data_IF_296287165059
#
_entry.id   IF_296287165059
#
_cell.length_a   1.000
_cell.length_b   1.000
_cell.length_c   1.000
_cell.angle_alpha   90.00
_cell.angle_beta   90.00
_cell.angle_gamma   90.00
#
_symmetry.space_group_name_H-M   'P 1'
#
loop_
_entity.id
_entity.type
_entity.pdbx_description
1 polymer ?
#
# COMPACT_ATOMS: atom_id res chain seq x y z
N UNK A 1 40.69 -39.53 -25.64
CA UNK A 1 40.15 -40.49 -26.79
C UNK A 1 40.23 -39.84 -27.53
N UNK A 2 40.90 -39.64 -28.87
CA UNK A 2 41.54 -40.80 -29.83
C UNK A 2 41.08 -40.65 -30.78
N UNK A 3 41.57 -40.07 -32.01
CA UNK A 3 42.26 -40.49 -33.18
C UNK A 3 41.69 -40.13 -34.15
N UNK A 4 41.88 -39.61 -35.25
CA UNK A 4 42.84 -40.05 -36.32
C UNK A 4 42.29 -39.20 -37.79
N UNK A 5 42.94 -38.77 -38.38
CA UNK A 5 43.56 -38.86 -39.78
C UNK A 5 43.13 -39.56 -40.56
N UNK A 6 43.04 -38.90 -42.17
CA UNK A 6 44.43 -39.76 -42.70
C UNK A 6 44.24 -38.63 -44.38
N UNK A 7 45.10 -37.67 -44.92
CA UNK A 7 45.66 -37.95 -46.23
C UNK A 7 46.27 -38.74 -46.79
N UNK A 8 46.55 -39.51 -47.86
CA UNK A 8 47.45 -38.67 -48.35
C UNK A 8 47.18 -38.45 -50.01
N UNK A 9 48.16 -37.90 -50.62
CA UNK A 9 49.01 -37.76 -52.13
C UNK A 9 48.39 -38.84 -53.39
N UNK A 10 48.65 -38.17 -54.62
CA UNK A 10 50.02 -37.60 -55.33
C UNK A 10 50.20 -37.88 -56.21
N UNK A 11 50.57 -37.13 -57.04
CA UNK A 11 51.99 -36.92 -58.41
C UNK A 11 51.25 -37.92 -59.48
N UNK A 12 51.46 -37.02 -60.78
CA UNK A 12 52.79 -37.27 -61.40
C UNK A 12 52.08 -37.72 -63.04
N UNK A 13 52.18 -37.37 -64.21
CA UNK A 13 53.58 -37.02 -64.98
C UNK A 13 53.52 -36.52 -66.48
N UNK A 14 53.66 -35.35 -67.05
CA UNK A 14 55.01 -35.46 -67.40
C UNK A 14 54.59 -35.93 -69.17
N UNK A 15 55.16 -34.68 -70.02
CA UNK A 15 55.72 -34.75 -71.53
C UNK A 15 54.70 -34.40 -72.59
N UNK A 16 55.18 -33.33 -72.86
CA UNK A 16 56.25 -33.34 -74.04
C UNK A 16 55.87 -33.80 -75.57
N UNK A 17 55.88 -32.45 -76.40
CA UNK A 17 56.85 -32.11 -77.34
C UNK A 17 56.03 -31.00 -78.46
N UNK A 18 57.10 -30.26 -78.68
CA UNK A 18 57.45 -29.77 -79.78
C UNK A 18 56.95 -28.89 -81.09
N UNK A 19 57.12 -27.82 -81.21
CA UNK A 19 58.02 -27.47 -82.53
C UNK A 19 56.52 -26.70 -83.78
N UNK A 20 56.53 -25.29 -83.84
CA UNK A 20 57.04 -24.41 -84.97
C UNK A 20 56.25 -23.49 -85.37
N UNK A 21 57.21 -22.77 -85.55
CA UNK A 21 57.29 -21.22 -85.93
C UNK A 21 56.10 -21.08 -87.08
N UNK A 22 55.50 -20.21 -87.04
CA UNK A 22 55.76 -19.22 -88.23
C UNK A 22 54.80 -17.64 -87.94
N UNK A 23 55.08 -16.36 -87.92
CA UNK A 23 55.20 -15.06 -88.38
C UNK A 23 53.81 -14.66 -88.73
N UNK A 24 53.11 -13.78 -87.89
CA UNK A 24 52.00 -12.55 -88.84
C UNK A 24 51.60 -11.49 -87.48
N UNK A 25 52.69 -10.45 -87.21
CA UNK A 25 52.70 -9.58 -86.25
C UNK A 25 51.77 -8.69 -86.99
N UNK A 26 51.26 -8.53 -87.65
CA UNK A 26 50.24 -7.25 -87.67
C UNK A 26 48.42 -7.11 -87.98
N UNK A 27 48.01 -7.81 -87.38
CA UNK A 27 46.26 -7.63 -87.65
C UNK A 27 45.63 -7.49 -85.70
N UNK A 28 46.45 -7.73 -84.80
CA UNK A 28 46.35 -7.81 -83.26
C UNK A 28 46.37 -6.36 -82.71
N UNK A 29 47.34 -5.81 -82.76
CA UNK A 29 47.57 -4.24 -82.44
C UNK A 29 46.32 -3.48 -82.44
N UNK A 30 45.98 -3.45 -83.78
CA UNK A 30 44.75 -2.52 -84.62
C UNK A 30 43.48 -2.58 -83.53
N UNK A 31 42.82 -4.44 -83.55
CA UNK A 31 41.64 -4.50 -82.60
C UNK A 31 42.00 -4.28 -81.47
N UNK A 32 43.33 -4.11 -80.73
CA UNK A 32 43.42 -3.71 -79.25
C UNK A 32 43.60 -2.41 -79.30
N UNK A 33 43.47 -1.78 -79.92
CA UNK A 33 43.49 0.00 -80.19
C UNK A 33 42.11 0.52 -80.17
N UNK A 34 41.67 -0.57 -81.32
CA UNK A 34 40.18 -0.06 -81.18
C UNK A 34 39.11 -0.73 -80.04
N UNK A 35 39.76 -1.93 -79.17
CA UNK A 35 39.12 -2.34 -77.87
C UNK A 35 39.40 -1.33 -76.90
N UNK A 36 40.67 -0.89 -76.71
CA UNK A 36 40.76 0.39 -76.06
C UNK A 36 40.17 1.91 -76.25
N UNK A 37 39.85 2.09 -77.51
CA UNK A 37 39.00 3.16 -77.64
C UNK A 37 37.57 3.50 -77.24
N UNK A 38 37.25 1.75 -77.44
CA UNK A 38 35.83 1.55 -77.14
C UNK A 38 35.60 1.30 -75.69
N UNK A 39 36.18 0.96 -74.75
CA UNK A 39 36.33 1.29 -73.19
C UNK A 39 36.81 2.59 -72.62
N UNK A 40 37.70 3.49 -73.56
CA UNK A 40 37.57 4.67 -73.24
C UNK A 40 36.54 5.76 -73.39
N UNK A 41 35.49 5.17 -74.93
CA UNK A 41 34.09 6.20 -75.06
C UNK A 41 33.26 5.29 -74.16
N UNK A 42 33.29 4.44 -73.53
CA UNK A 42 31.98 3.62 -72.39
C UNK A 42 32.64 4.46 -71.36
N UNK A 43 33.59 4.77 -70.93
CA UNK A 43 33.53 5.22 -69.61
C UNK A 43 33.69 6.69 -69.43
N UNK A 44 34.15 7.46 -70.97
CA UNK A 44 33.82 8.86 -71.40
C UNK A 44 31.88 9.00 -70.95
N UNK A 45 31.20 8.16 -72.03
CA UNK A 45 29.93 8.22 -71.90
C UNK A 45 29.29 8.33 -70.43
N UNK A 46 29.56 6.92 -69.68
CA UNK A 46 29.26 6.59 -68.34
C UNK A 46 29.99 7.64 -66.85
N UNK A 47 31.13 8.98 -67.67
CA UNK A 47 31.35 9.85 -66.77
C UNK A 47 30.37 10.76 -67.20
N UNK A 48 30.06 11.22 -68.61
CA UNK A 48 29.24 12.22 -68.69
C UNK A 48 28.18 12.03 -68.45
N UNK A 49 27.25 10.28 -68.67
CA UNK A 49 25.94 9.90 -68.07
C UNK A 49 25.81 10.69 -66.44
N UNK A 50 27.10 10.01 -65.69
CA UNK A 50 26.94 10.85 -64.13
C UNK A 50 26.87 12.05 -63.92
N UNK A 51 27.73 12.97 -64.68
CA UNK A 51 28.06 14.26 -64.35
C UNK A 51 26.60 15.15 -65.37
N UNK A 52 25.95 14.70 -65.85
CA UNK A 52 24.75 15.28 -66.55
C UNK A 52 23.43 14.61 -65.86
N UNK A 53 23.65 13.70 -65.08
CA UNK A 53 22.65 13.57 -64.40
C UNK A 53 22.72 13.22 -63.29
N UNK A 54 23.41 14.03 -61.94
CA UNK A 54 23.25 13.71 -60.61
C UNK A 54 22.09 13.22 -59.76
N UNK A 55 22.32 11.87 -59.53
CA UNK A 55 21.32 11.31 -59.10
C UNK A 55 20.28 12.61 -58.11
N UNK A 56 18.96 12.26 -58.17
CA UNK A 56 18.48 13.25 -57.73
C UNK A 56 18.18 12.14 -56.43
N UNK A 57 18.78 12.27 -55.24
CA UNK A 57 18.11 12.09 -53.60
C UNK A 57 17.15 12.39 -53.54
N UNK A 58 16.05 11.56 -54.10
CA UNK A 58 14.31 11.79 -53.75
C UNK A 58 14.44 12.23 -52.12
N UNK A 59 14.85 12.93 -51.93
CA UNK A 59 14.53 13.50 -50.32
C UNK A 59 13.19 12.45 -49.67
N UNK A 60 13.14 11.54 -48.80
CA UNK A 60 11.84 10.79 -48.66
C UNK A 60 10.72 12.12 -47.97
N UNK A 61 9.75 11.81 -47.93
CA UNK A 61 8.74 12.68 -47.85
C UNK A 61 8.79 13.09 -46.18
N UNK A 62 8.96 14.12 -45.57
CA UNK A 62 9.16 14.47 -44.51
C UNK A 62 8.22 13.17 -43.43
N UNK A 63 8.75 12.57 -42.55
CA UNK A 63 7.88 12.10 -41.90
C UNK A 63 6.88 12.52 -41.44
N UNK A 64 5.56 12.23 -41.36
CA UNK A 64 4.30 12.64 -40.66
C UNK A 64 4.34 12.77 -39.30
N UNK A 65 4.16 13.37 -38.58
CA UNK A 65 3.90 13.67 -36.88
C UNK A 65 3.03 13.77 -36.31
N UNK A 66 2.78 13.23 -34.78
CA UNK A 66 1.39 14.29 -34.30
C UNK A 66 2.29 14.73 -32.86
N UNK A 67 2.04 15.76 -32.94
CA UNK A 67 3.25 16.82 -31.41
C UNK A 67 1.94 17.06 -30.47
N UNK A 68 2.26 16.97 -29.06
CA UNK A 68 1.96 17.97 -27.76
C UNK A 68 3.00 18.51 -27.69
N UNK A 69 2.52 19.11 -26.75
CA UNK A 69 2.90 20.35 -25.72
C UNK A 69 3.60 19.58 -24.26
N UNK A 70 4.56 19.82 -24.18
CA UNK A 70 5.37 19.73 -22.43
C UNK A 70 4.28 20.73 -21.71
N UNK A 71 3.93 20.20 -20.94
CA UNK A 71 3.55 21.37 -19.50
C UNK A 71 3.99 21.73 -18.59
N UNK A 72 3.55 22.79 -17.68
CA UNK A 72 4.46 22.95 -16.37
C UNK A 72 3.42 22.30 -15.31
N UNK A 73 3.46 21.50 -14.54
CA UNK A 73 2.49 20.81 -13.55
C UNK A 73 3.10 20.76 -12.42
N UNK A 74 1.92 20.61 -11.29
CA UNK A 74 2.65 19.79 -9.84
C UNK A 74 2.40 19.00 -9.64
N UNK A 75 3.56 17.90 -9.76
CA UNK A 75 3.07 16.46 -9.95
C UNK A 75 3.39 15.45 -8.75
N UNK A 76 2.80 14.57 -7.98
CA UNK A 76 3.05 13.64 -7.20
C UNK A 76 3.60 12.50 -7.83
N UNK A 77 4.76 12.59 -6.99
CA UNK A 77 5.81 10.92 -7.01
C UNK A 77 5.13 9.82 -6.07
N UNK A 78 4.29 9.19 -6.62
CA UNK A 78 3.13 7.99 -6.01
C UNK A 78 4.07 6.65 -5.79
N UNK A 79 4.27 5.62 -4.69
CA UNK A 79 4.50 4.68 -4.89
C UNK A 79 2.56 3.77 -4.65
N UNK A 80 2.50 3.32 -5.75
CA UNK A 80 1.24 2.28 -6.04
C UNK A 80 1.71 0.70 -5.39
N UNK A 81 0.79 0.22 -4.72
CA UNK A 81 0.74 -0.72 -3.74
C UNK A 81 -0.29 -1.28 -3.29
N UNK A 82 -0.04 -2.93 -2.74
CA UNK A 82 -1.71 -2.96 -1.99
C UNK A 82 -1.29 -2.90 -0.53
N UNK A 83 -2.59 -2.35 -0.03
CA UNK A 83 -2.87 -2.18 1.58
C UNK A 83 -3.61 -3.21 2.06
N UNK A 84 -3.55 -4.16 3.25
CA UNK A 84 -4.57 -4.31 4.21
C UNK A 84 -5.39 -3.67 5.29
N UNK A 85 -6.43 -3.34 4.86
CA UNK A 85 -7.61 -2.39 5.78
C UNK A 85 -7.46 -3.33 7.29
N UNK A 86 -6.98 -2.74 8.43
CA UNK A 86 -6.74 -3.14 9.60
C UNK A 86 -7.77 -2.29 10.99
N UNK A 87 -8.24 -2.77 11.59
CA UNK A 87 -8.91 -2.52 12.85
C UNK A 87 -7.49 -1.57 13.85
N UNK A 88 -7.76 -0.55 14.17
CA UNK A 88 -7.15 0.31 14.88
C UNK A 88 -7.30 -0.67 16.63
N UNK A 89 -8.60 -1.34 17.12
CA UNK A 89 -8.72 -2.21 18.18
C UNK A 89 -9.36 -2.80 17.62
N UNK A 90 -9.24 -4.37 18.05
CA UNK A 90 -10.12 -5.72 18.30
C UNK A 90 -9.62 -6.26 19.02
N UNK A 91 -11.54 -6.40 20.18
CA UNK A 91 -11.28 -7.16 21.59
C UNK A 91 -12.34 -8.55 21.49
N UNK A 92 -11.52 -9.53 21.93
CA UNK A 92 -12.29 -10.49 22.31
C UNK A 92 -13.15 -10.65 23.30
N UNK A 93 -14.42 -10.73 23.47
CA UNK A 93 -15.22 -10.35 24.38
C UNK A 93 -15.32 -11.62 25.12
N UNK A 94 -15.08 -11.74 26.55
CA UNK A 94 -15.18 -13.38 27.37
C UNK A 94 -15.55 -13.11 28.07
N UNK A 95 -16.55 -14.19 29.05
CA UNK A 95 -17.05 -14.31 30.31
C UNK A 95 -15.57 -13.89 31.32
N UNK A 96 -15.89 -13.24 32.55
CA UNK A 96 -15.79 -13.17 33.67
C UNK A 96 -16.03 -13.94 34.60
N UNK A 97 -17.21 -14.53 35.09
CA UNK A 97 -17.56 -15.29 35.82
C UNK A 97 -18.28 -16.82 34.47
N UNK A 98 -18.99 -17.87 35.41
CA UNK A 98 -19.45 -18.88 34.87
C UNK A 98 -20.90 -19.00 34.99
N UNK A 99 -21.60 -19.33 34.14
CA UNK A 99 -22.79 -19.34 34.21
C UNK A 99 -23.99 -19.80 32.53
N UNK A 100 -24.68 -19.76 33.03
CA UNK A 100 -25.58 -19.87 31.81
C UNK A 100 -26.12 -18.91 30.92
N UNK A 101 -25.88 -18.77 29.58
CA UNK A 101 -26.22 -17.96 28.91
C UNK A 101 -27.51 -17.34 28.73
N UNK A 102 -27.99 -16.26 28.76
CA UNK A 102 -29.95 -16.64 29.47
C UNK A 102 -30.27 -15.58 27.92
N UNK A 103 -29.16 -14.46 27.42
CA UNK A 103 -29.98 -13.63 26.11
C UNK A 103 -28.53 -12.92 25.56
N UNK A 104 -27.99 -12.71 24.25
CA UNK A 104 -27.76 -12.00 23.15
C UNK A 104 -28.85 -10.63 23.12
N UNK A 105 -28.35 -9.64 23.40
CA UNK A 105 -28.81 -7.93 23.12
C UNK A 105 -28.48 -7.16 21.57
N UNK A 106 -27.95 -8.40 20.96
CA UNK A 106 -27.37 -7.82 19.51
C UNK A 106 -27.99 -8.71 18.47
N UNK A 107 -27.18 -8.28 17.35
CA UNK A 107 -27.55 -9.20 15.89
C UNK A 107 -25.97 -9.32 15.73
N UNK A 108 -25.69 -9.88 14.97
CA UNK A 108 -24.47 -10.04 14.55
C UNK A 108 -24.06 -9.01 13.08
N UNK A 109 -22.71 -8.98 13.12
CA UNK A 109 -22.15 -7.30 12.51
C UNK A 109 -23.38 -6.26 12.57
N UNK A 110 -23.67 -6.18 13.89
CA UNK A 110 -24.68 -4.80 14.34
C UNK A 110 -23.26 -3.89 15.13
N UNK A 111 -23.63 -2.75 14.42
CA UNK A 111 -22.46 -1.35 15.31
C UNK A 111 -23.37 -1.47 16.75
N UNK A 112 -22.48 -1.73 17.83
CA UNK A 112 -22.57 -1.38 19.27
C UNK A 112 -21.38 0.31 19.59
N UNK A 113 -21.76 0.79 20.76
CA UNK A 113 -21.12 1.51 21.27
C UNK A 113 -20.42 0.97 22.84
N UNK A 114 -19.39 1.69 23.22
CA UNK A 114 -18.67 1.39 24.59
C UNK A 114 -20.08 1.37 25.47
N UNK A 115 -20.13 0.24 26.55
CA UNK A 115 -21.27 0.25 27.43
C UNK A 115 -22.02 -0.08 26.87
N UNK A 116 -22.55 -0.64 25.69
CA UNK A 116 -23.97 -1.48 25.31
C UNK A 116 -24.11 -2.33 25.51
N UNK A 117 -25.30 -3.44 26.46
CA UNK A 117 -25.29 -4.70 26.87
C UNK A 117 -25.04 -5.68 25.58
N UNK A 118 -23.91 -6.76 25.75
CA UNK A 118 -23.97 -7.42 24.83
C UNK A 118 -24.61 -8.55 24.82
N UNK A 119 -24.31 -9.39 25.85
CA UNK A 119 -24.89 -10.83 26.97
C UNK A 119 -25.38 -10.69 28.70
N UNK A 120 -26.05 -11.27 28.63
CA UNK A 120 -26.63 -11.56 29.95
C UNK A 120 -26.79 -13.12 30.25
N UNK A 121 -25.83 -13.27 31.36
CA UNK A 121 -25.61 -14.57 32.52
C UNK A 121 -26.32 -14.66 33.36
N UNK A 122 -27.24 -16.13 33.41
CA UNK A 122 -28.02 -16.03 34.63
C UNK A 122 -27.96 -15.27 35.97
N UNK A 123 -28.09 -14.09 36.45
CA UNK A 123 -27.96 -13.55 37.69
C UNK A 123 -28.52 -14.06 38.73
N UNK A 124 -29.31 -14.90 39.07
CA UNK A 124 -29.80 -15.44 40.00
C UNK A 124 -29.21 -16.05 40.69
N UNK A 125 -28.12 -16.75 40.76
CA UNK A 125 -26.94 -17.26 41.79
C UNK A 125 -26.35 -16.35 42.45
N UNK A 126 -25.78 -15.50 41.52
CA UNK A 126 -24.99 -13.96 42.38
C UNK A 126 -25.61 -13.04 42.88
N UNK A 127 -27.15 -12.77 42.67
CA UNK A 127 -28.10 -12.33 43.39
C UNK A 127 -28.33 -12.90 44.66
N UNK A 128 -28.11 -14.30 44.79
CA UNK A 128 -28.43 -15.41 45.75
C UNK A 128 -27.13 -14.71 46.69
N UNK A 129 -26.44 -14.87 46.21
CA UNK A 129 -24.74 -15.09 46.75
C UNK A 129 -24.33 -13.54 47.26
N UNK A 130 -25.15 -12.38 46.77
CA UNK A 130 -25.33 -11.03 47.23
C UNK A 130 -25.95 -10.44 48.54
N UNK A 131 -27.06 -11.18 48.22
CA UNK A 131 -28.35 -11.25 49.63
C UNK A 131 -27.55 -12.08 50.52
N UNK A 132 -27.14 -13.30 50.76
CA UNK A 132 -26.16 -13.74 51.36
C UNK A 132 -25.25 -13.41 52.31
N UNK A 133 -24.51 -12.65 51.38
CA UNK A 133 -23.23 -11.42 51.99
C UNK A 133 -24.30 -10.42 52.85
N UNK A 134 -24.52 -9.88 52.13
CA UNK A 134 -25.57 -8.87 52.81
C UNK A 134 -26.03 -9.18 54.41
N UNK A 135 -26.51 -10.41 54.52
CA UNK A 135 -27.34 -10.68 55.31
C UNK A 135 -26.37 -10.88 56.84
N UNK A 136 -25.25 -11.45 56.33
CA UNK A 136 -24.02 -11.79 57.32
C UNK A 136 -23.42 -10.84 57.74
N UNK A 137 -23.40 -9.23 56.58
CA UNK A 137 -22.71 -8.14 56.94
C UNK A 137 -23.67 -7.53 57.94
N UNK A 138 -24.73 -7.68 57.85
CA UNK A 138 -25.68 -7.07 59.00
C UNK A 138 -25.79 -8.05 60.09
N UNK A 139 -25.82 -9.19 60.09
CA UNK A 139 -25.58 -9.96 61.34
C UNK A 139 -24.44 -9.30 62.69
N UNK A 140 -23.58 -9.23 61.69
CA UNK A 140 -22.33 -8.71 62.15
C UNK A 140 -21.89 -7.58 62.64
N UNK A 141 -22.47 -6.23 62.19
CA UNK A 141 -23.00 -5.05 62.27
C UNK A 141 -23.58 -5.60 63.46
N UNK A 142 -24.85 -5.52 63.34
CA UNK A 142 -25.41 -5.56 64.82
C UNK A 142 -24.19 -5.89 65.73
N UNK A 143 -23.63 -7.08 66.14
CA UNK A 143 -22.90 -7.36 67.03
C UNK A 143 -21.88 -6.60 67.25
N UNK A 144 -21.04 -5.93 65.90
CA UNK A 144 -20.18 -4.88 66.59
C UNK A 144 -20.37 -3.76 67.34
N UNK A 145 -21.85 -3.35 66.73
CA UNK A 145 -22.08 -2.14 67.39
C UNK A 145 -22.34 -2.28 69.17
N UNK A 146 -23.20 -3.26 68.89
CA UNK A 146 -23.57 -3.92 70.61
C UNK A 146 -21.89 -4.45 71.51
N UNK A 147 -20.90 -4.72 70.95
CA UNK A 147 -19.52 -4.97 71.28
C UNK A 147 -18.93 -3.62 71.83
N UNK A 148 -19.05 -2.11 70.76
CA UNK A 148 -18.74 -1.24 70.56
C UNK A 148 -19.24 -0.34 71.87
N UNK A 149 -21.05 -0.38 72.39
CA UNK A 149 -21.60 -0.32 73.31
C UNK A 149 -21.34 -0.44 74.76
N UNK A 150 -20.86 -1.87 74.78
CA UNK A 150 -19.98 -2.18 75.65
C UNK A 150 -18.79 -2.02 76.05
N UNK A 151 -17.57 -1.48 75.14
CA UNK A 151 -16.46 -0.98 75.11
C UNK A 151 -16.50 0.44 75.95
N UNK A 152 -17.72 1.14 75.59
CA UNK A 152 -17.93 2.52 76.02
C UNK A 152 -18.37 2.59 77.22
N UNK A 153 -19.21 1.47 77.53
CA UNK A 153 -19.76 1.26 78.74
C UNK A 153 -18.47 1.25 80.23
N UNK A 154 -18.04 0.20 79.61
CA UNK A 154 -16.55 -0.36 80.47
C UNK A 154 -15.53 0.38 80.76
N UNK A 155 -15.26 1.13 79.29
CA UNK A 155 -13.85 2.46 80.01
C UNK A 155 -14.78 3.52 80.15
N UNK A 156 -15.85 3.99 80.64
CA UNK A 156 -16.63 4.55 82.02
C UNK A 156 -16.32 4.21 83.03
N UNK A 157 -16.85 3.07 83.09
CA UNK A 157 -16.84 2.35 84.60
C UNK A 157 -15.57 2.33 85.14
N UNK A 158 -14.89 1.64 84.33
CA UNK A 158 -13.21 1.81 84.31
C UNK A 158 -12.39 2.85 85.49
N UNK A 159 -12.98 4.14 84.41
CA UNK A 159 -12.44 5.82 84.98
C UNK A 159 -13.26 5.71 86.41
N UNK A 160 -14.61 5.26 86.83
CA UNK A 160 -15.13 5.35 88.14
C UNK A 160 -14.50 4.42 88.92
N UNK A 161 -13.19 3.57 88.28
CA UNK A 161 -12.69 2.31 89.46
C UNK A 161 -14.10 1.39 89.65
N UNK A 162 -14.72 0.94 89.45
CA UNK A 162 -16.03 -0.08 89.32
C UNK A 162 -15.71 -1.27 88.92
N UNK A 163 -14.74 -1.06 87.97
CA UNK A 163 -14.06 -2.12 87.45
C UNK A 163 -12.63 -2.47 86.90
N UNK A 164 -12.41 -3.70 86.52
CA UNK A 164 -10.55 -3.91 86.43
C UNK A 164 -9.92 -3.50 85.57
N UNK A 165 -8.88 -3.34 85.11
CA UNK A 165 -8.38 -3.10 84.06
C UNK A 165 -8.34 -3.83 82.87
N UNK A 166 -8.18 -5.17 83.14
CA UNK A 166 -8.19 -6.67 82.51
C UNK A 166 -9.99 -6.40 81.95
N UNK A 167 -10.83 -6.44 82.59
CA UNK A 167 -12.77 -6.29 82.16
C UNK A 167 -12.17 -5.44 81.21
N UNK A 168 -11.78 -4.15 81.39
CA UNK A 168 -12.16 -2.64 80.05
C UNK A 168 -11.02 -3.49 78.95
N UNK A 169 -9.97 -3.97 79.10
CA UNK A 169 -8.72 -4.39 77.82
C UNK A 169 -9.83 -5.12 77.16
N UNK A 170 -10.46 -6.12 78.03
CA UNK A 170 -11.22 -7.29 76.72
C UNK A 170 -11.94 -6.98 76.39
N UNK A 171 -13.09 -6.15 77.01
CA UNK A 171 -14.14 -5.04 76.01
C UNK A 171 -13.82 -4.84 75.05
N UNK A 172 -12.24 -3.77 74.77
CA UNK A 172 -11.80 -3.18 74.20
C UNK A 172 -11.42 -3.92 72.89
N UNK A 173 -10.90 -4.94 73.11
CA UNK A 173 -10.37 -6.42 72.63
C UNK A 173 -11.35 -6.76 71.34
N UNK A 174 -12.38 -7.04 71.66
CA UNK A 174 -13.44 -7.69 71.40
C UNK A 174 -14.25 -6.97 70.55
N UNK A 175 -14.50 -5.76 70.76
CA UNK A 175 -14.83 -4.56 70.03
C UNK A 175 -14.11 -4.09 68.77
N UNK A 176 -12.69 -4.45 68.98
CA UNK A 176 -12.15 -4.47 67.40
C UNK A 176 -12.34 -5.76 67.09
N UNK A 177 -12.32 -7.04 67.66
CA UNK A 177 -12.05 -8.03 66.70
C UNK A 177 -13.74 -7.84 65.56
N UNK A 178 -14.56 -7.76 66.92
CA UNK A 178 -16.06 -7.66 65.57
C UNK A 178 -15.86 -6.56 64.39
N UNK A 179 -15.94 -5.01 64.83
CA UNK A 179 -14.95 -4.58 63.72
C UNK A 179 -14.26 -4.67 62.48
N UNK A 180 -13.29 -5.36 62.88
CA UNK A 180 -12.76 -6.20 62.02
C UNK A 180 -13.41 -7.40 61.56
N UNK A 181 -14.27 -7.82 61.77
CA UNK A 181 -14.95 -9.15 61.00
C UNK A 181 -16.30 -7.98 60.14
N UNK A 182 -16.88 -6.96 60.86
CA UNK A 182 -17.38 -6.55 59.48
C UNK A 182 -16.67 -5.81 58.27
N UNK A 183 -15.55 -5.31 58.53
CA UNK A 183 -14.92 -4.91 57.28
C UNK A 183 -14.38 -6.37 56.38
N UNK A 184 -14.51 -7.40 56.86
CA UNK A 184 -14.21 -8.58 56.20
C UNK A 184 -15.56 -8.69 56.10
N UNK A 185 -16.71 -8.76 56.30
CA UNK A 185 -18.17 -9.20 55.30
C UNK A 185 -18.09 -7.86 54.38
N UNK A 186 -17.81 -6.88 54.73
CA UNK A 186 -17.97 -5.23 53.43
C UNK A 186 -17.05 -6.01 52.32
N UNK A 187 -16.12 -6.43 52.52
CA UNK A 187 -15.12 -6.66 51.03
C UNK A 187 -15.88 -8.17 50.72
N UNK A 188 -16.45 -9.14 51.43
CA UNK A 188 -17.20 -10.14 50.61
C UNK A 188 -18.33 -9.48 49.87
N UNK A 189 -18.97 -8.55 50.87
CA UNK A 189 -20.77 -7.96 49.83
C UNK A 189 -19.89 -7.19 48.46
N UNK A 190 -18.94 -6.85 48.54
CA UNK A 190 -18.13 -6.10 47.26
C UNK A 190 -18.14 -7.12 46.35
N UNK A 191 -17.29 -7.97 46.82
CA UNK A 191 -16.96 -9.27 45.90
C UNK A 191 -18.31 -9.93 45.16
N UNK A 192 -19.24 -10.02 45.93
CA UNK A 192 -20.82 -10.20 45.59
C UNK A 192 -21.53 -9.61 44.86
N UNK A 193 -21.00 -8.31 44.91
CA UNK A 193 -21.61 -7.03 44.25
C UNK A 193 -21.16 -7.18 42.74
N UNK A 194 -19.71 -7.00 42.85
CA UNK A 194 -18.68 -7.46 41.77
C UNK A 194 -18.92 -8.55 40.85
N UNK A 195 -19.24 -9.92 40.73
CA UNK A 195 -19.38 -10.91 40.16
C UNK A 195 -20.79 -10.85 39.91
N UNK A 196 -22.22 -9.96 40.96
CA UNK A 196 -23.02 -10.10 39.82
C UNK A 196 -22.92 -8.63 38.76
N UNK A 197 -22.01 -7.87 38.86
CA UNK A 197 -21.55 -7.28 37.70
C UNK A 197 -21.28 -7.58 36.31
N UNK A 198 -20.34 -8.72 36.57
CA UNK A 198 -19.98 -9.31 35.60
C UNK A 198 -21.13 -10.24 34.67
N UNK A 199 -21.96 -10.58 35.54
CA UNK A 199 -23.04 -11.13 34.43
C UNK A 199 -24.14 -10.49 33.90
N UNK A 200 -23.75 -9.26 33.68
CA UNK A 200 -23.95 -8.09 32.20
C UNK A 200 -22.77 -8.07 31.56
N UNK A 201 -23.00 -8.65 30.51
CA UNK A 201 -21.36 -8.53 29.45
C UNK A 201 -21.83 -6.64 28.65
N UNK A 202 -20.87 -6.32 29.18
CA UNK A 202 -21.00 -4.54 28.08
C UNK A 202 -19.78 -4.68 27.20
N UNK A 203 -19.95 -3.77 26.20
CA UNK A 203 -19.26 -3.37 25.14
C UNK A 203 -17.80 -2.51 25.67
N UNK A 204 -16.86 -3.29 25.34
CA UNK A 204 -15.39 -2.68 25.98
C UNK A 204 -15.24 -1.12 25.17
N UNK A 205 -15.62 -1.47 23.73
CA UNK A 205 -15.25 0.00 22.54
C UNK A 205 -16.59 0.17 21.93
N UNK A 206 -16.46 1.27 20.63
CA UNK A 206 -17.36 1.37 19.48
C UNK A 206 -16.70 0.62 18.58
N UNK A 207 -17.28 -0.32 18.21
CA UNK A 207 -17.16 -1.33 17.12
C UNK A 207 -18.52 -1.93 16.54
N UNK A 208 -17.82 -2.88 15.16
CA UNK A 208 -19.12 -4.13 14.53
C UNK A 208 -18.73 -5.56 15.62
N UNK A 209 -19.70 -6.13 15.54
CA UNK A 209 -19.70 -7.06 15.97
C UNK A 209 -18.95 -8.28 15.04
N UNK A 210 -18.80 -9.53 15.50
CA UNK A 210 -18.37 -10.84 14.74
C UNK A 210 -19.60 -11.66 14.90
N UNK A 211 -19.48 -12.85 14.87
CA UNK A 211 -20.48 -13.89 14.81
C UNK A 211 -20.50 -13.80 16.51
N UNK A 212 -21.49 -14.61 16.78
CA UNK A 212 -21.79 -15.29 18.24
C UNK A 212 -21.26 -16.43 18.02
N UNK A 213 -20.02 -16.70 18.67
CA UNK A 213 -19.30 -18.24 19.11
C UNK A 213 -20.13 -18.90 19.88
N UNK A 214 -20.86 -18.24 21.05
CA UNK A 214 -21.59 -19.31 21.59
C UNK A 214 -23.37 -18.92 22.13
N UNK A 215 -24.20 -19.39 21.79
CA UNK A 215 -25.23 -18.95 21.65
C UNK A 215 -26.29 -19.44 23.20
N UNK A 216 -26.98 -18.36 23.28
CA UNK A 216 -27.98 -18.13 24.37
C UNK A 216 -28.47 -19.55 24.82
N UNK A 217 -28.59 -19.80 26.29
CA UNK A 217 -29.12 -20.96 26.25
C UNK A 217 -27.51 -22.31 26.81
N UNK A 218 -26.28 -22.08 26.25
CA UNK A 218 -25.48 -22.86 26.74
C UNK A 218 -24.60 -22.26 28.29
N UNK A 219 -23.71 -23.26 28.89
CA UNK A 219 -22.99 -22.84 29.28
C UNK A 219 -22.00 -22.51 29.56
N UNK A 220 -21.74 -21.19 29.76
CA UNK A 220 -20.03 -20.67 30.28
C UNK A 220 -19.28 -20.52 30.88
N UNK A 221 -18.27 -21.77 30.52
CA UNK A 221 -17.16 -21.65 31.20
C UNK A 221 -15.78 -20.59 31.43
N UNK A 222 -15.33 -20.13 32.60
CA UNK A 222 -14.27 -19.49 32.83
C UNK A 222 -12.60 -20.10 32.25
N UNK A 223 -13.08 -21.58 32.52
CA UNK A 223 -11.69 -22.44 32.03
C UNK A 223 -11.97 -22.53 30.80
N UNK A 224 -10.48 -21.70 29.55
CA UNK A 224 -10.38 -21.80 28.35
C UNK A 224 -10.77 -20.58 27.67
N UNK A 225 -11.14 -19.78 28.04
CA UNK A 225 -11.33 -17.96 27.81
C UNK A 225 -12.16 -18.50 26.22
N UNK A 226 -12.86 -19.15 26.13
CA UNK A 226 -13.62 -19.22 24.46
C UNK A 226 -14.20 -17.88 24.68
N UNK A 227 -14.28 -16.83 23.58
CA UNK A 227 -14.46 -15.79 23.33
C UNK A 227 -16.24 -15.83 23.20
N UNK A 228 -16.96 -15.01 23.43
CA UNK A 228 -18.40 -15.28 23.06
C UNK A 228 -18.29 -13.90 21.71
N UNK A 229 -17.40 -13.13 21.68
CA UNK A 229 -17.98 -12.03 20.81
C UNK A 229 -16.44 -11.44 20.14
N UNK A 230 -16.02 -11.17 18.98
CA UNK A 230 -14.98 -10.88 18.55
C UNK A 230 -15.87 -9.16 17.91
N UNK A 231 -15.28 -7.91 19.19
CA UNK A 231 -16.02 -6.33 18.29
C UNK A 231 -14.72 -5.73 17.86
N UNK A 232 -14.31 -5.51 16.84
CA UNK A 232 -13.18 -4.94 15.40
C UNK A 232 -13.99 -3.25 15.30
N UNK A 233 -13.39 -2.07 16.22
CA UNK A 233 -13.20 -0.94 15.36
C UNK A 233 -13.39 -0.70 14.22
N UNK A 234 -14.27 -0.08 13.65
CA UNK A 234 -14.23 0.07 12.07
C UNK A 234 -14.09 1.54 12.03
N UNK A 235 -14.35 2.28 13.13
CA UNK A 235 -14.41 4.22 12.47
C UNK A 235 -13.66 4.51 13.91
N UNK A 236 -12.34 5.16 13.39
CA UNK A 236 -12.12 5.23 12.48
C UNK A 236 -11.20 3.69 11.89
N UNK A 237 -10.56 4.00 10.79
CA UNK A 237 -9.65 2.60 10.04
C UNK A 237 -8.59 2.70 9.75
N UNK A 238 -7.33 1.96 9.82
CA UNK A 238 -6.33 1.84 9.66
C UNK A 238 -6.06 1.15 8.25
N UNK A 239 -5.28 1.50 7.26
CA UNK A 239 -4.27 0.99 6.60
C UNK A 239 -3.01 0.45 6.55
N UNK A 240 -2.96 -0.90 6.69
CA UNK A 240 -1.54 -0.98 6.72
C UNK A 240 -0.61 -1.22 5.19
N UNK A 241 0.23 -0.74 4.94
CA UNK A 241 1.14 -0.51 4.13
C UNK A 241 2.59 -1.23 3.77
N UNK A 242 2.65 -2.27 3.02
CA UNK A 242 4.45 -2.27 3.17
C UNK A 242 5.59 -2.02 1.89
N UNK A 243 6.25 -1.11 2.58
CA UNK A 243 6.86 -0.17 1.32
C UNK A 243 8.50 -0.91 1.67
N UNK A 244 9.22 -0.55 0.37
CA UNK A 244 10.41 -1.54 0.36
C UNK A 244 11.66 -0.51 1.61
N UNK A 245 12.60 -1.07 2.00
CA UNK A 245 13.43 -0.46 2.75
C UNK A 245 14.36 0.68 1.93
N UNK A 246 14.44 0.68 0.95
CA UNK A 246 15.62 1.67 -0.33
C UNK A 246 14.46 2.67 0.08
N UNK A 247 13.29 3.10 0.64
CA UNK A 247 12.27 3.86 -0.02
C UNK A 247 12.18 4.83 1.69
N UNK A 248 12.91 3.97 2.41
CA UNK A 248 12.84 4.46 4.19
C UNK A 248 12.92 6.34 4.67
N UNK A 249 13.98 5.97 4.00
CA UNK A 249 15.05 7.74 3.83
C UNK A 249 13.69 8.83 3.23
N UNK A 250 13.44 8.39 2.47
CA UNK A 250 12.27 9.34 1.23
C UNK A 250 10.92 9.67 2.62
N UNK A 251 10.59 8.33 2.92
CA UNK A 251 9.21 8.57 4.16
C UNK A 251 9.09 9.10 4.92
N UNK A 252 10.47 9.17 5.53
CA UNK A 252 10.58 9.52 6.88
C UNK A 252 10.79 11.26 6.89
N UNK A 253 10.90 11.63 5.70
CA UNK A 253 11.20 12.91 5.15
C UNK A 253 10.00 13.71 4.81
N UNK A 254 9.23 12.83 4.34
CA UNK A 254 7.92 13.40 3.76
C UNK A 254 7.22 13.53 4.64
N UNK A 255 7.31 12.25 6.31
CA UNK A 255 6.54 12.46 7.27
C UNK A 255 7.26 13.72 8.33
N UNK A 256 8.07 13.48 8.59
CA UNK A 256 8.66 14.88 8.89
C UNK A 256 8.08 16.40 8.21
N UNK A 257 7.92 16.36 7.27
CA UNK A 257 7.64 17.42 6.37
C UNK A 257 6.21 17.59 6.77
N UNK A 258 5.44 16.64 6.96
CA UNK A 258 4.06 16.62 7.13
C UNK A 258 3.42 16.48 5.73
N UNK A 259 4.03 15.85 4.43
CA UNK A 259 3.39 15.59 3.52
C UNK A 259 3.09 14.27 2.87
N UNK A 260 3.55 13.58 3.52
CA UNK A 260 3.34 12.11 3.73
C UNK A 260 1.92 11.64 3.01
N UNK A 261 1.04 11.23 2.19
CA UNK A 261 -0.03 10.58 2.26
C UNK A 261 -0.78 9.62 1.72
N UNK A 262 -1.92 8.77 2.09
CA UNK A 262 -2.21 7.73 1.54
C UNK A 262 -3.40 7.99 1.08
N UNK A 263 -3.69 7.68 -0.65
CA UNK A 263 -4.36 8.17 -1.17
C UNK A 263 -4.90 6.54 -1.97
N UNK A 264 -6.72 6.23 -1.32
CA UNK A 264 -7.38 5.35 -1.75
C UNK A 264 -8.30 5.81 -2.72
N UNK A 265 -8.26 5.04 -4.21
CA UNK A 265 -9.46 4.90 -5.05
C UNK A 265 -11.08 4.39 -4.43
N UNK A 266 -11.91 5.59 -4.54
CA UNK A 266 -12.56 4.99 -4.23
C UNK A 266 -14.08 5.38 -4.49
N UNK A 267 -14.33 4.33 -5.22
CA UNK A 267 -15.84 4.91 -6.27
C UNK A 267 -16.93 5.32 -5.33
N UNK A 268 -17.35 6.74 -5.87
CA UNK A 268 -18.27 7.43 -4.95
C UNK A 268 -17.89 8.48 -4.03
N UNK A 269 -16.47 8.55 -3.54
CA UNK A 269 -15.99 9.72 -3.05
C UNK A 269 -15.48 10.73 -3.78
N UNK A 270 -15.50 12.39 -3.64
CA UNK A 270 -15.95 13.57 -4.01
C UNK A 270 -14.93 13.71 -5.09
N UNK A 271 -13.40 12.75 -5.24
CA UNK A 271 -12.25 13.08 -6.46
C UNK A 271 -12.66 11.61 -6.48
N UNK A 272 -13.07 10.47 -6.58
CA UNK A 272 -12.70 9.29 -6.78
C UNK A 272 -11.94 8.32 -5.81
N UNK A 273 -11.21 9.25 -4.98
CA UNK A 273 -10.50 8.55 -4.17
C UNK A 273 -10.24 9.31 -2.90
N UNK A 274 -10.10 8.71 -1.71
CA UNK A 274 -10.11 9.07 -0.26
C UNK A 274 -8.28 9.22 -0.03
N UNK A 275 -8.03 10.26 0.94
CA UNK A 275 -6.71 10.99 1.17
C UNK A 275 -6.44 10.69 2.60
N UNK A 276 -5.51 10.59 3.59
CA UNK A 276 -5.62 10.70 4.86
C UNK A 276 -3.74 10.36 4.81
N UNK A 277 -3.61 11.20 5.71
CA UNK A 277 -2.16 11.32 6.26
C UNK A 277 -1.51 9.95 6.72
N UNK A 278 -0.41 9.53 6.62
CA UNK A 278 0.34 8.21 7.18
C UNK A 278 0.85 8.76 8.88
N UNK A 279 0.83 7.89 9.34
CA UNK A 279 0.43 8.62 10.43
C UNK A 279 1.36 7.52 11.99
N UNK A 280 1.93 6.77 10.86
CA UNK A 280 2.80 5.51 11.64
C UNK A 280 3.78 4.96 10.45
N UNK A 281 5.30 4.92 11.44
CA UNK A 281 6.06 3.87 10.21
C UNK A 281 6.60 2.75 11.46
N UNK A 282 6.68 2.00 10.96
CA UNK A 282 7.20 0.70 11.51
C UNK A 282 8.83 0.89 12.34
N UNK A 283 8.95 0.33 13.72
CA UNK A 283 10.43 0.79 13.74
C UNK A 283 11.72 -0.54 13.80
N UNK A 284 10.80 -1.33 13.29
CA UNK A 284 11.72 -2.70 12.53
C UNK A 284 11.22 -3.27 11.03
N UNK A 285 12.22 -3.40 10.30
CA UNK A 285 11.84 -4.02 8.67
C UNK A 285 11.79 -5.68 9.15
N UNK A 286 11.07 -5.75 8.51
CA UNK A 286 10.45 -7.94 7.67
C UNK A 286 11.89 -8.25 7.36
N UNK A 287 12.64 -8.72 7.96
CA UNK A 287 13.82 -9.71 7.67
C UNK A 287 13.52 -10.21 6.34
N UNK A 288 12.38 -11.18 6.26
CA UNK A 288 12.09 -12.27 5.14
C UNK A 288 11.62 -11.20 3.64
N UNK A 289 10.76 -9.63 3.74
CA UNK A 289 10.32 -9.18 2.77
C UNK A 289 11.56 -8.04 2.38
N UNK A 290 12.33 -7.33 3.31
CA UNK A 290 13.28 -5.96 3.56
C UNK A 290 12.13 -4.84 3.08
N UNK A 291 10.96 -5.04 3.60
CA UNK A 291 9.89 -4.11 3.44
C UNK A 291 9.83 -3.68 4.86
N UNK A 292 9.27 -2.25 5.15
CA UNK A 292 8.59 -1.77 6.83
C UNK A 292 7.36 -1.41 6.47
N UNK A 293 6.28 -1.56 7.36
CA UNK A 293 5.20 -1.20 7.75
C UNK A 293 5.04 0.15 8.05
N UNK A 294 4.05 0.79 7.11
CA UNK A 294 3.62 1.93 6.95
C UNK A 294 2.15 2.26 7.44
N UNK A 295 1.31 3.02 8.75
CA UNK A 295 0.22 2.90 8.53
C UNK A 295 -0.09 4.52 8.39
N UNK A 296 -1.49 4.18 7.90
CA UNK A 296 -2.90 5.70 7.75
C UNK A 296 -4.33 5.24 8.18
N UNK A 297 -4.35 6.15 8.72
CA UNK A 297 -5.86 6.34 9.43
C UNK A 297 -6.73 7.36 8.34
N UNK A 298 -7.81 6.38 8.45
CA UNK A 298 -9.15 7.02 7.31
C UNK A 298 -9.94 7.13 8.29
N UNK A 299 -10.98 8.20 8.05
CA UNK A 299 -12.14 8.08 8.65
C UNK A 299 -13.23 7.10 8.98
N UNK A 300 -13.61 6.65 7.26
CA UNK A 300 -14.47 5.61 7.04
C UNK A 300 -15.61 5.79 7.69
N UNK A 301 -16.10 7.10 6.94
CA UNK A 301 -17.36 7.12 7.43
C UNK A 301 -18.35 6.82 6.98
N UNK A 302 -18.33 6.17 5.71
CA UNK A 302 -19.28 5.14 5.19
C UNK A 302 -19.01 3.58 4.94
N UNK A 303 -18.52 3.67 6.18
CA UNK A 303 -17.92 2.55 6.18
C UNK A 303 -17.65 0.72 5.18
N UNK A 304 -17.03 1.69 4.33
CA UNK A 304 -16.47 0.66 3.26
C UNK A 304 -15.64 0.02 3.15
N UNK A 305 -14.53 0.63 3.90
CA UNK A 305 -13.46 -0.69 4.36
C UNK A 305 -13.85 -1.36 5.33
N UNK A 306 -13.35 -2.76 5.33
CA UNK A 306 -13.58 -3.46 6.08
C UNK A 306 -12.43 -4.41 6.21
N UNK A 307 -12.33 -4.61 8.17
CA UNK A 307 -10.72 -5.45 8.09
C UNK A 307 -10.80 -6.55 7.32
N UNK A 308 -9.34 -6.78 6.92
CA UNK A 308 -8.80 -7.66 6.20
C UNK A 308 -9.20 -7.29 4.78
N UNK A 309 -9.64 -6.69 4.21
CA UNK A 309 -9.89 -6.60 3.14
C UNK A 309 -8.31 -5.74 2.75
N UNK A 310 -8.03 -6.55 1.52
CA UNK A 310 -6.86 -6.02 0.61
C UNK A 310 -7.40 -4.62 -0.82
N UNK A 311 -6.82 -3.50 -0.40
CA UNK A 311 -7.42 -2.09 -1.46
C UNK A 311 -5.43 -1.90 -1.49
N UNK A 312 -6.13 -0.79 -3.02
CA UNK A 312 -4.83 -0.13 -3.59
C UNK A 312 -4.62 0.91 -3.26
N UNK A 313 -3.19 0.77 -3.11
CA UNK A 313 -3.21 2.02 -1.97
C UNK A 313 -1.96 3.06 -2.75
N UNK A 314 -2.20 4.98 -2.95
CA UNK A 314 -1.00 4.95 -3.48
C UNK A 314 -0.30 5.81 -2.37
N UNK A 315 0.97 5.97 -1.69
CA UNK A 315 1.76 6.76 -1.06
C UNK A 315 2.13 7.55 -1.37
N UNK A 316 2.37 9.30 -1.19
CA UNK A 316 3.07 9.93 -1.85
C UNK A 316 4.35 10.40 -1.18
N UNK A 317 5.28 9.75 -2.10
CA UNK A 317 6.87 9.63 -2.03
C UNK A 317 7.29 11.08 -1.96
N UNK A 318 7.12 11.88 -3.28
CA UNK A 318 7.57 13.34 -3.06
C UNK A 318 6.64 14.27 -3.99
N UNK A 319 6.49 15.11 -3.78
CA UNK A 319 5.83 16.38 -4.41
C UNK A 319 6.79 17.13 -5.24
N UNK A 320 6.80 17.06 -6.52
CA UNK A 320 8.06 17.97 -7.47
C UNK A 320 6.82 19.21 -8.37
N UNK A 321 7.27 20.36 -7.87
CA UNK A 321 6.32 21.47 -7.85
C UNK A 321 6.87 21.86 -9.35
N UNK A 322 6.17 22.34 -10.42
CA UNK A 322 6.41 22.71 -11.76
C UNK A 322 7.30 22.10 -12.75
N UNK A 323 6.86 20.81 -12.98
CA UNK A 323 7.62 19.42 -12.92
C UNK A 323 7.18 19.38 -14.75
N UNK A 324 8.29 19.31 -15.56
CA UNK A 324 7.80 19.26 -17.16
C UNK A 324 6.49 18.13 -17.37
N UNK A 325 6.05 18.16 -17.51
CA UNK A 325 4.85 16.67 -18.06
C UNK A 325 4.88 17.07 -19.27
N UNK A 326 4.90 15.42 -19.85
CA UNK A 326 4.59 15.16 -21.23
C UNK A 326 3.76 13.65 -21.27
N UNK A 327 2.62 14.09 -22.50
CA UNK A 327 1.61 12.32 -22.65
C UNK A 327 3.12 11.30 -22.43
N UNK A 328 2.74 10.15 -21.93
CA UNK A 328 3.30 8.98 -21.93
C UNK A 328 4.03 8.42 -23.13
N UNK A 329 3.10 8.83 -24.22
CA UNK A 329 3.58 7.92 -25.62
C UNK A 329 4.43 9.14 -26.32
N UNK A 330 5.07 10.16 -25.54
CA UNK A 330 6.06 10.72 -26.17
C UNK A 330 7.60 10.49 -25.58
N UNK A 331 7.38 9.08 -24.42
CA UNK A 331 8.39 8.84 -23.92
C UNK A 331 8.71 7.49 -24.64
N UNK A 332 10.13 7.47 -24.84
CA UNK A 332 10.86 6.34 -25.34
C UNK A 332 12.01 5.87 -24.95
N UNK A 333 12.16 4.66 -24.87
CA UNK A 333 12.77 3.83 -24.06
C UNK A 333 14.31 3.33 -24.57
N UNK A 334 15.43 4.38 -24.67
CA UNK A 334 16.20 3.70 -25.03
C UNK A 334 17.18 1.95 -24.17
N UNK A 335 18.51 2.05 -24.87
CA UNK A 335 19.25 0.80 -23.81
C UNK A 335 19.52 1.10 -23.16
N UNK A 336 20.05 2.67 -22.58
CA UNK A 336 20.58 3.30 -21.31
C UNK A 336 19.87 4.23 -20.73
N UNK A 337 18.95 4.86 -20.89
CA UNK A 337 18.29 6.01 -20.76
C UNK A 337 17.15 6.40 -21.64
N UNK A 338 15.83 6.41 -20.51
CA UNK A 338 14.52 7.37 -21.23
C UNK A 338 14.81 8.42 -22.29
N UNK A 339 14.13 8.71 -23.61
CA UNK A 339 14.48 9.78 -24.32
C UNK A 339 12.96 10.30 -24.98
N UNK A 340 13.17 11.71 -25.32
CA UNK A 340 11.81 12.09 -26.19
C UNK A 340 12.40 13.06 -27.65
N UNK A 341 11.60 12.73 -28.48
CA UNK A 341 12.01 13.30 -29.46
C UNK A 341 11.33 15.02 -29.52
N UNK A 342 11.95 15.92 -29.49
CA UNK A 342 11.32 17.63 -29.35
C UNK A 342 11.90 17.67 -31.07
N UNK A 343 10.62 18.71 -31.32
CA UNK A 343 10.27 19.42 -32.88
C UNK A 343 10.89 20.86 -32.48
N UNK A 344 12.21 21.13 -33.26
CA UNK A 344 12.41 22.35 -33.02
C UNK A 344 12.27 23.53 -33.85
N UNK A 345 13.00 24.39 -34.44
CA UNK A 345 12.34 25.49 -35.33
C UNK A 345 13.18 25.07 -36.79
N UNK A 346 12.23 25.29 -37.69
CA UNK A 346 12.16 24.49 -38.92
C UNK A 346 11.93 23.19 -39.39
N UNK A 347 10.91 22.43 -37.47
CA UNK A 347 10.66 21.16 -38.14
C UNK A 347 11.98 19.94 -37.88
N UNK A 348 12.93 20.27 -37.49
CA UNK A 348 14.38 19.26 -37.19
C UNK A 348 13.60 18.84 -35.85
N UNK A 349 13.88 17.46 -35.71
CA UNK A 349 13.90 16.53 -34.36
C UNK A 349 15.36 16.57 -33.79
N UNK A 350 14.99 16.84 -32.58
CA UNK A 350 15.92 16.42 -31.53
C UNK A 350 15.77 15.70 -30.88
N UNK A 351 16.61 14.38 -30.34
CA UNK A 351 16.61 13.68 -29.29
C UNK A 351 17.04 14.56 -27.87
N UNK A 352 16.39 14.33 -26.95
CA UNK A 352 16.21 14.76 -25.63
C UNK A 352 16.99 13.38 -24.44
N UNK A 353 17.71 13.21 -23.91
CA UNK A 353 17.64 12.59 -23.03
C UNK A 353 16.93 13.00 -21.55
N UNK A 354 15.82 12.34 -20.90
CA UNK A 354 14.86 12.47 -19.90
C UNK A 354 15.63 11.46 -18.87
N UNK A 355 15.30 12.09 -17.65
CA UNK A 355 14.52 10.66 -16.83
C UNK A 355 13.09 10.83 -16.22
N UNK A 356 12.09 9.72 -15.97
CA UNK A 356 10.83 9.69 -16.00
C UNK A 356 11.22 10.07 -14.34
N UNK A 357 10.09 10.82 -13.89
CA UNK A 357 9.77 10.86 -12.19
C UNK A 357 8.82 10.24 -11.74
N UNK A 358 7.65 10.29 -12.53
CA UNK A 358 6.28 9.90 -12.28
C UNK A 358 5.76 9.33 -13.81
N UNK A 359 5.25 8.27 -13.89
CA UNK A 359 3.94 7.77 -14.54
C UNK A 359 2.60 7.67 -13.82
N UNK A 360 1.45 8.32 -14.66
CA UNK A 360 0.29 8.30 -14.49
C UNK A 360 -0.61 7.45 -14.79
N UNK A 361 0.01 6.72 -15.73
CA UNK A 361 -0.38 5.81 -17.08
C UNK A 361 -0.85 6.85 -17.97
N UNK A 362 -1.36 8.22 -18.25
CA UNK A 362 -1.56 8.75 -19.35
C UNK A 362 -0.46 10.31 -19.40
N UNK A 363 0.23 10.32 -18.45
CA UNK A 363 1.43 11.42 -18.54
C UNK A 363 2.64 11.14 -17.87
N UNK A 364 3.36 12.06 -18.40
CA UNK A 364 5.28 11.09 -17.42
C UNK A 364 5.94 12.65 -16.90
N UNK A 365 5.49 12.76 -15.84
CA UNK A 365 6.52 14.02 -15.00
C UNK A 365 8.07 13.67 -15.41
N UNK A 366 8.78 13.92 -16.13
CA UNK A 366 10.18 14.36 -16.93
C UNK A 366 11.12 15.08 -16.07
N UNK A 367 12.29 14.57 -15.81
CA UNK A 367 13.44 15.81 -15.92
C UNK A 367 14.50 15.44 -16.76
N UNK A 368 14.74 16.84 -17.31
CA UNK A 368 16.02 16.50 -18.46
C UNK A 368 15.88 18.34 -19.44
N UNK A 369 16.53 18.54 -20.12
CA UNK A 369 16.55 19.35 -21.26
C UNK A 369 15.36 19.81 -21.83
N UNK A 370 14.08 19.58 -21.37
CA UNK A 370 13.06 19.58 -22.26
C UNK A 370 12.25 20.62 -21.09
N UNK A 371 11.48 22.10 -22.03
CA UNK A 371 11.24 23.13 -21.04
C UNK A 371 9.47 23.06 -21.88
N UNK A 372 9.35 23.72 -20.35
CA UNK A 372 6.87 23.55 -20.97
C UNK A 372 7.13 24.72 -22.21
N UNK A 373 6.52 24.30 -23.31
CA UNK A 373 6.05 24.79 -24.41
C UNK A 373 6.38 23.88 -25.39
N UNK A 374 7.70 23.20 -25.10
CA UNK A 374 8.91 22.32 -26.02
C UNK A 374 7.56 21.36 -26.64
N UNK A 375 7.02 21.47 -28.05
CA UNK A 375 6.84 20.37 -28.67
C UNK A 375 7.40 18.91 -29.14
N UNK A 376 6.51 18.08 -28.18
CA UNK A 376 7.11 16.44 -28.23
C UNK A 376 6.52 15.49 -29.28
N UNK A 377 6.94 14.72 -29.67
CA UNK A 377 6.02 13.82 -30.67
C UNK A 377 5.60 12.79 -29.99
N UNK A 378 4.56 12.51 -30.26
CA UNK A 378 3.40 11.39 -29.46
C UNK A 378 3.26 10.21 -29.98
N UNK A 379 3.36 10.63 -31.74
CA UNK A 379 3.23 9.85 -32.96
C UNK A 379 3.90 9.74 -33.86
N UNK A 380 4.53 8.77 -34.60
CA UNK A 380 5.55 8.55 -35.76
C UNK A 380 6.54 8.77 -35.55
N UNK A 381 7.16 8.43 -33.83
CA UNK A 381 8.88 8.21 -33.63
C UNK A 381 9.55 7.06 -34.24
N UNK A 382 8.68 5.82 -34.95
CA UNK A 382 9.32 5.16 -35.78
C UNK A 382 10.05 5.28 -36.78
N UNK A 383 9.45 6.39 -37.12
CA UNK A 383 9.73 6.95 -38.66
C UNK A 383 10.72 7.85 -38.53
N UNK A 384 10.88 8.47 -37.46
CA UNK A 384 11.92 9.76 -36.88
C UNK A 384 13.38 9.31 -37.13
N UNK A 385 14.20 9.70 -37.31
CA UNK A 385 15.70 10.26 -37.02
C UNK A 385 16.30 11.55 -36.33
N UNK A 386 16.82 11.71 -35.19
CA UNK A 386 17.38 12.49 -34.91
C UNK A 386 18.05 13.56 -36.01
N UNK A 387 17.81 15.23 -36.10
CA UNK A 387 18.21 15.89 -37.28
C UNK A 387 17.06 15.90 -38.58
N UNK A 388 16.50 14.60 -38.69
CA UNK A 388 15.03 14.75 -39.64
C UNK A 388 14.14 15.96 -39.80
N UNK A 389 13.87 16.64 -41.31
CA UNK A 389 13.07 17.26 -40.57
C UNK A 389 11.60 16.59 -40.98
N UNK A 390 10.50 17.06 -39.86
CA UNK A 390 9.20 15.92 -40.14
C UNK A 390 7.55 17.07 -40.54
N UNK A 391 6.74 16.74 -41.03
CA UNK A 391 5.61 17.17 -41.20
C UNK A 391 5.24 17.17 -39.82
N UNK A 392 4.11 18.04 -39.18
CA UNK A 392 3.54 18.22 -38.35
C UNK A 392 1.49 17.94 -38.61
N UNK A 393 1.52 16.45 -38.13
CA UNK A 393 -0.14 16.13 -38.41
C UNK A 393 -0.79 17.45 -37.57
N UNK A 394 -1.37 17.94 -37.92
CA UNK A 394 -3.01 18.64 -37.15
C UNK A 394 -3.83 17.98 -36.64
N UNK A 395 -3.53 17.16 -35.42
CA UNK A 395 -4.53 16.66 -34.94
C UNK A 395 -6.13 17.44 -34.78
N UNK A 396 -7.03 16.84 -35.40
CA UNK A 396 -8.57 16.98 -35.12
C UNK A 396 -8.45 16.78 -34.11
N UNK A 397 -8.89 17.72 -32.52
CA UNK A 397 -9.67 17.34 -31.30
C UNK A 397 -10.72 16.59 -31.19
N UNK A 398 -10.50 15.10 -31.09
CA UNK A 398 -11.63 14.63 -31.26
C UNK A 398 -12.22 14.50 -29.61
N UNK A 399 -13.56 15.87 -29.83
CA UNK A 399 -14.24 15.89 -28.76
C UNK A 399 -14.99 14.78 -28.88
N UNK A 400 -14.63 13.86 -27.62
CA UNK A 400 -16.06 12.93 -27.41
C UNK A 400 -17.31 13.45 -27.78
N UNK A 401 -18.08 12.96 -28.36
CA UNK A 401 -19.54 13.55 -28.88
C UNK A 401 -20.23 12.08 -27.48
N UNK A 402 -20.66 12.68 -26.63
CA UNK A 402 -21.13 11.51 -25.94
C UNK A 402 -22.38 11.42 -27.35
N UNK A 403 -22.55 10.36 -27.54
CA UNK A 403 -23.91 9.61 -28.54
C UNK A 403 -24.83 9.28 -27.38
N UNK A 404 -25.66 10.32 -26.78
CA UNK A 404 -27.18 9.80 -26.12
C UNK A 404 -28.06 9.32 -27.68
N UNK A 405 -27.58 8.36 -27.85
CA UNK A 405 -29.21 7.59 -29.12
C UNK A 405 -29.11 6.73 -28.59
N UNK A 406 -30.13 5.77 -27.47
CA UNK A 406 -31.06 4.57 -27.17
C UNK A 406 -32.19 5.32 -27.86
N UNK A 407 -32.88 3.80 -28.64
CA UNK A 407 -34.17 4.26 -28.65
C UNK A 407 -34.80 2.85 -27.92
N UNK A 408 -35.91 3.00 -27.31
CA UNK A 408 -36.79 2.40 -26.74
C UNK A 408 -36.71 1.02 -26.49
#
# INVERSE_FOLDING_TARGET
>A
MSVSEYLPNARQDAKSHDAAANDSRAPRMRRILIGLAILVLIGLGWFAYHALFPAHQHAAPPAQVRVAHAQKKDVSVMLNTIATVVSPATVQVTAQVQGKLLKAFFQEGQRVRKGDPLFLIDPVPFQNALAQAQAQLAKDSAAAQAAANDQQRYTTLYAQNAISQQQRDQAVATAKADAAVVQADQAAVNIAKENLGYTRILSPLDGKTGPILIQPGNLITVAGATPLVTIAQVQPIKLSVFVPQNRLTQIQNQMAAGKLEAVVPMPGAENGHERAKVDFISNSVAANTGTIEVRATFPNTDMRLVPGQSVNVGITLDQVEGATVVPRDAVNVGPDSSYVYVVGPGNVVASKTVKVLNDDGTADAIRGDVKPGDAVIVEGQLQVVPGAKVSIRQGGGSEAKASSDLPS
#
